data_IF_725573643401
#
_entry.id   IF_725573643401
#
_cell.length_a   1.000
_cell.length_b   1.000
_cell.length_c   1.000
_cell.angle_alpha   90.00
_cell.angle_beta   90.00
_cell.angle_gamma   90.00
#
_symmetry.space_group_name_H-M   'P 1'
#
loop_
_entity.id
_entity.type
_entity.pdbx_description
1 polymer ?
#
# COMPACT_ATOMS: atom_id res chain seq x y z
N UNK A 1 19.68 -16.21 -33.17
CA UNK A 1 19.85 -15.39 -34.17
C UNK A 1 18.51 -14.31 -34.07
N UNK A 2 18.43 -13.65 -33.25
CA UNK A 2 19.49 -12.11 -33.27
C UNK A 2 19.15 -11.72 -31.92
N UNK A 3 19.99 -11.46 -31.27
CA UNK A 3 20.53 -9.61 -30.67
C UNK A 3 19.54 -8.79 -29.67
N UNK A 4 20.13 -8.65 -28.60
CA UNK A 4 20.04 -7.63 -27.41
C UNK A 4 20.83 -6.36 -28.05
N UNK A 5 20.18 -5.66 -27.93
CA UNK A 5 21.14 -4.45 -27.76
C UNK A 5 20.44 -3.15 -27.13
N UNK A 6 20.32 -2.76 -25.49
CA UNK A 6 20.20 -1.68 -24.51
C UNK A 6 20.50 -0.24 -24.96
N UNK A 7 20.16 0.82 -25.54
CA UNK A 7 20.37 2.24 -25.74
C UNK A 7 20.88 2.78 -24.19
N UNK A 8 22.16 3.56 -24.47
CA UNK A 8 22.26 4.03 -23.18
C UNK A 8 22.05 5.83 -23.52
N UNK A 9 21.50 6.60 -22.69
CA UNK A 9 20.86 7.92 -23.21
C UNK A 9 21.98 8.67 -22.61
N UNK A 10 22.54 10.07 -23.68
CA UNK A 10 23.88 10.38 -23.37
C UNK A 10 23.63 12.07 -22.53
N UNK A 11 25.15 12.09 -21.92
CA UNK A 11 25.25 13.42 -21.29
C UNK A 11 25.37 14.48 -21.85
N UNK A 12 24.39 15.26 -21.40
CA UNK A 12 24.42 16.75 -21.50
C UNK A 12 26.04 17.60 -21.50
N UNK A 13 26.02 17.93 -23.07
CA UNK A 13 27.42 19.20 -23.13
C UNK A 13 27.36 20.83 -22.91
N UNK A 14 28.37 21.09 -22.81
CA UNK A 14 29.12 22.26 -22.34
C UNK A 14 28.63 23.60 -22.71
N UNK A 15 27.90 24.43 -22.50
CA UNK A 15 27.75 25.90 -23.39
C UNK A 15 28.67 26.53 -23.44
N UNK A 16 28.79 27.56 -24.48
CA UNK A 16 29.26 28.05 -25.94
C UNK A 16 30.53 29.22 -25.23
N UNK A 17 31.75 28.73 -25.72
CA UNK A 17 32.79 29.65 -26.03
C UNK A 17 31.97 31.34 -26.68
N UNK A 18 32.39 32.41 -26.19
CA UNK A 18 32.53 33.49 -27.08
C UNK A 18 34.00 34.13 -27.31
N UNK A 19 33.97 34.34 -28.69
CA UNK A 19 35.24 34.44 -29.23
C UNK A 19 35.36 35.59 -29.06
N UNK A 20 37.05 36.58 -28.51
CA UNK A 20 37.57 37.96 -29.02
C UNK A 20 38.47 37.35 -29.72
N UNK A 21 38.78 38.36 -30.98
CA UNK A 21 39.67 38.29 -32.13
C UNK A 21 40.44 39.87 -31.88
N UNK A 22 41.33 40.04 -30.93
CA UNK A 22 42.30 41.31 -31.73
C UNK A 22 43.46 41.71 -31.32
N UNK A 23 44.53 41.48 -32.62
CA UNK A 23 45.46 42.23 -33.07
C UNK A 23 46.27 42.94 -31.71
N UNK A 24 47.27 42.51 -31.62
CA UNK A 24 48.41 42.98 -30.57
C UNK A 24 48.87 44.06 -31.11
N UNK A 25 49.00 45.62 -30.60
CA UNK A 25 49.81 46.43 -30.97
C UNK A 25 51.35 45.78 -29.16
N UNK A 26 52.09 45.41 -29.50
CA UNK A 26 53.29 45.81 -28.60
C UNK A 26 53.71 46.93 -28.77
N UNK A 27 53.09 47.34 -27.29
CA UNK A 27 53.82 48.26 -26.28
C UNK A 27 54.87 47.95 -25.54
N UNK A 28 55.75 48.54 -25.64
CA UNK A 28 57.19 48.32 -24.61
C UNK A 28 56.43 48.92 -23.55
N UNK A 29 56.12 48.75 -22.75
CA UNK A 29 56.15 49.17 -21.18
C UNK A 29 56.90 48.88 -20.18
N UNK A 30 57.82 49.23 -19.86
CA UNK A 30 58.76 48.91 -18.78
C UNK A 30 57.73 48.57 -17.16
N UNK A 31 57.24 48.17 -16.72
CA UNK A 31 56.47 47.97 -16.14
C UNK A 31 57.58 47.42 -14.37
N UNK A 32 56.96 49.21 -13.97
CA UNK A 32 57.80 48.95 -12.72
C UNK A 32 56.73 47.53 -11.31
N UNK A 33 57.71 46.80 -10.55
CA UNK A 33 56.88 46.13 -9.81
C UNK A 33 55.64 46.56 -8.92
N UNK A 34 55.25 46.72 -8.67
CA UNK A 34 53.72 47.03 -8.11
C UNK A 34 53.37 45.84 -8.00
N UNK A 35 53.24 45.12 -6.25
CA UNK A 35 52.94 44.64 -6.02
C UNK A 35 50.75 44.31 -6.16
N UNK A 36 50.81 43.57 -7.43
CA UNK A 36 49.90 42.72 -7.68
C UNK A 36 48.94 41.94 -6.24
N UNK A 37 48.46 43.17 -5.91
CA UNK A 37 47.71 42.23 -4.37
C UNK A 37 46.41 41.26 -5.47
N UNK A 38 46.39 40.33 -5.93
CA UNK A 38 45.21 39.76 -6.26
C UNK A 38 44.57 39.66 -4.38
N UNK A 39 43.04 39.69 -4.62
CA UNK A 39 42.25 39.08 -3.43
C UNK A 39 41.56 37.86 -3.03
N UNK A 40 43.35 37.48 -2.35
CA UNK A 40 43.35 35.58 -2.11
C UNK A 40 41.87 35.85 -0.77
N UNK A 41 42.27 37.01 -0.47
CA UNK A 41 41.78 37.27 0.97
C UNK A 41 39.79 36.75 1.33
N UNK A 42 39.20 37.65 0.16
CA UNK A 42 38.04 37.82 -0.01
C UNK A 42 37.23 36.02 -0.47
N UNK A 43 38.20 35.41 -1.06
CA UNK A 43 37.93 33.80 -1.56
C UNK A 43 37.85 32.53 -0.15
N UNK A 44 39.17 33.11 0.57
CA UNK A 44 39.83 32.47 1.81
C UNK A 44 38.44 32.69 2.62
N UNK A 45 37.66 33.83 3.15
CA UNK A 45 37.48 34.08 4.03
C UNK A 45 35.49 33.72 3.32
N UNK A 46 35.43 34.00 2.49
CA UNK A 46 33.71 33.01 1.68
C UNK A 46 33.86 31.55 1.96
N UNK A 47 35.33 30.79 2.12
CA UNK A 47 35.42 29.11 2.18
C UNK A 47 35.16 29.36 3.65
N UNK A 48 36.02 30.02 4.26
CA UNK A 48 35.67 30.04 5.85
C UNK A 48 34.31 29.79 6.66
N UNK A 49 33.52 31.35 5.80
CA UNK A 49 31.98 30.72 6.28
C UNK A 49 31.45 29.89 5.57
N UNK A 50 31.68 29.45 4.57
CA UNK A 50 30.82 28.11 4.21
C UNK A 50 31.10 26.95 5.04
N UNK A 51 32.16 26.58 5.39
CA UNK A 51 32.99 25.71 6.55
C UNK A 51 32.30 25.74 7.91
N UNK A 52 31.89 26.92 8.04
CA UNK A 52 31.34 26.91 9.70
C UNK A 52 30.17 26.64 9.47
N UNK A 53 29.17 27.25 8.29
CA UNK A 53 27.89 26.88 7.97
C UNK A 53 27.90 25.07 8.14
N UNK A 54 28.57 24.52 7.48
CA UNK A 54 28.44 23.07 7.24
C UNK A 54 28.81 22.23 8.34
N UNK A 55 29.80 23.01 9.10
CA UNK A 55 29.65 22.11 10.71
C UNK A 55 28.67 22.74 11.35
N UNK A 56 28.20 23.89 11.72
CA UNK A 56 26.74 23.87 12.00
C UNK A 56 25.97 23.07 11.75
N UNK A 57 25.54 22.76 10.95
CA UNK A 57 24.45 22.34 10.33
C UNK A 57 24.62 20.70 10.39
N UNK A 58 26.14 19.91 10.19
CA UNK A 58 26.35 19.04 10.37
C UNK A 58 25.98 18.29 12.22
N UNK A 59 26.79 19.37 13.03
CA UNK A 59 26.40 19.37 14.61
C UNK A 59 25.03 19.63 14.74
N UNK A 60 23.68 20.34 14.27
CA UNK A 60 22.41 20.36 14.23
C UNK A 60 22.07 19.29 14.01
N UNK A 61 22.04 18.64 12.68
CA UNK A 61 21.77 17.03 12.40
C UNK A 61 21.78 16.02 13.40
N UNK A 62 23.56 15.91 13.80
CA UNK A 62 23.62 15.25 14.87
C UNK A 62 22.65 14.90 15.84
N UNK A 63 22.51 16.34 16.35
CA UNK A 63 21.68 16.38 17.94
C UNK A 63 19.99 15.86 17.48
N UNK A 64 19.55 16.17 16.34
CA UNK A 64 18.43 15.85 15.76
C UNK A 64 19.15 14.06 15.66
N UNK A 65 19.34 13.75 15.16
CA UNK A 65 19.48 12.17 15.09
C UNK A 65 19.65 11.31 16.37
N UNK A 66 20.51 11.95 17.35
CA UNK A 66 20.04 11.77 18.56
C UNK A 66 19.08 11.83 19.62
N UNK A 67 18.44 12.57 19.19
CA UNK A 67 16.85 13.03 20.14
C UNK A 67 15.93 12.19 19.40
N UNK A 68 16.01 11.51 17.62
CA UNK A 68 14.98 10.16 17.26
C UNK A 68 15.05 9.11 17.90
N UNK A 69 16.63 8.64 17.83
CA UNK A 69 17.36 8.02 19.04
C UNK A 69 16.56 7.31 19.72
N UNK A 70 16.62 8.22 20.80
CA UNK A 70 16.29 8.88 22.27
C UNK A 70 14.31 8.32 22.32
N UNK A 71 13.71 9.36 21.21
CA UNK A 71 12.61 8.88 21.10
C UNK A 71 11.94 7.31 20.84
N UNK A 72 13.06 7.01 19.48
CA UNK A 72 12.80 5.38 19.39
C UNK A 72 12.80 4.28 20.29
N UNK A 73 13.90 5.00 21.47
CA UNK A 73 13.88 3.75 22.68
C UNK A 73 12.90 3.56 23.43
N UNK A 74 12.36 4.76 23.46
CA UNK A 74 11.74 5.19 24.62
C UNK A 74 10.13 4.46 24.10
N UNK A 75 9.78 4.69 22.68
CA UNK A 75 8.56 4.20 22.52
C UNK A 75 8.25 2.39 21.94
N UNK A 76 9.98 2.36 22.34
CA UNK A 76 10.52 0.43 22.07
C UNK A 76 10.22 0.10 23.36
N UNK A 77 10.67 1.13 24.42
CA UNK A 77 10.34 0.80 26.29
C UNK A 77 8.62 0.51 26.15
N UNK A 78 7.75 1.67 25.83
CA UNK A 78 6.15 1.30 26.29
C UNK A 78 6.15 0.27 25.07
N UNK A 79 6.44 -0.17 23.89
CA UNK A 79 6.03 -1.24 23.35
C UNK A 79 5.80 -2.37 24.16
N UNK A 80 6.97 -2.45 25.06
CA UNK A 80 7.07 -3.79 25.41
C UNK A 80 6.34 -3.87 26.92
N UNK A 81 6.47 -2.57 27.89
CA UNK A 81 5.44 -2.26 28.93
C UNK A 81 3.62 -2.53 28.31
N UNK A 82 3.14 -2.02 27.40
CA UNK A 82 1.98 -2.14 27.27
C UNK A 82 1.79 -4.17 26.52
N UNK A 83 2.64 -4.69 25.75
CA UNK A 83 2.36 -6.40 25.72
C UNK A 83 2.82 -6.99 27.02
N UNK A 84 3.45 -6.41 28.21
CA UNK A 84 3.41 -6.55 29.82
C UNK A 84 2.01 -6.73 30.17
N UNK A 85 1.70 -5.81 29.91
CA UNK A 85 0.12 -5.39 30.22
C UNK A 85 -0.97 -6.48 29.69
N UNK A 86 -1.19 -6.45 28.67
CA UNK A 86 -1.74 -7.33 27.59
C UNK A 86 -1.58 -8.76 28.29
N UNK A 87 -0.20 -9.10 28.16
CA UNK A 87 -0.01 -10.31 29.15
C UNK A 87 -0.87 -10.70 30.50
N UNK A 88 -0.50 -9.34 31.46
CA UNK A 88 -0.91 -9.26 32.49
C UNK A 88 -2.52 -9.82 32.56
N UNK A 89 -3.16 -8.93 32.21
CA UNK A 89 -4.85 -8.94 31.78
C UNK A 89 -5.28 -10.49 31.01
N UNK A 90 -4.66 -10.88 30.60
CA UNK A 90 -4.73 -12.26 30.09
C UNK A 90 -4.97 -13.29 30.85
N UNK A 91 -3.91 -13.53 31.51
CA UNK A 91 -3.78 -14.20 32.62
C UNK A 91 -4.89 -14.04 34.05
N UNK A 92 -5.06 -12.74 34.34
CA UNK A 92 -6.11 -12.57 35.19
C UNK A 92 -7.52 -12.95 35.23
N UNK A 93 -8.22 -12.76 33.76
CA UNK A 93 -9.14 -13.25 33.05
C UNK A 93 -9.36 -14.80 33.12
N UNK A 94 -7.78 -15.56 33.33
CA UNK A 94 -7.84 -16.58 33.09
C UNK A 94 -7.91 -17.20 34.26
N UNK A 95 -7.57 -16.85 35.54
CA UNK A 95 -8.26 -17.31 36.85
C UNK A 95 -9.54 -16.95 37.17
N UNK A 96 -10.20 -16.51 36.62
CA UNK A 96 -12.11 -16.67 37.01
C UNK A 96 -12.86 -17.84 36.63
N UNK A 97 -12.18 -18.84 35.48
CA UNK A 97 -13.11 -19.41 35.08
C UNK A 97 -13.01 -21.34 35.82
N UNK A 98 -13.90 -21.53 36.71
CA UNK A 98 -14.22 -22.99 37.23
C UNK A 98 -14.40 -24.19 35.97
N UNK A 99 -13.40 -25.01 35.64
CA UNK A 99 -13.58 -25.96 34.53
C UNK A 99 -15.04 -26.53 34.63
N UNK A 100 -15.95 -26.01 33.23
CA UNK A 100 -16.58 -27.40 32.89
C UNK A 100 -16.08 -28.32 31.78
N UNK A 101 -16.50 -29.34 31.40
CA UNK A 101 -15.91 -30.79 30.70
C UNK A 101 -15.64 -29.92 29.32
N UNK A 102 -14.61 -30.77 28.82
CA UNK A 102 -14.40 -30.35 27.74
C UNK A 102 -15.91 -31.41 26.66
N UNK A 103 -15.98 -30.99 25.59
CA UNK A 103 -16.86 -31.56 24.73
C UNK A 103 -16.00 -30.86 23.62
N UNK A 104 -15.73 -31.80 22.79
CA UNK A 104 -14.79 -31.92 21.25
C UNK A 104 -15.93 -31.37 20.75
N UNK A 105 -16.32 -30.07 21.01
CA UNK A 105 -16.90 -28.92 19.82
C UNK A 105 -16.19 -28.57 18.24
N UNK A 106 -16.69 -29.12 17.22
CA UNK A 106 -15.95 -28.57 15.68
C UNK A 106 -15.83 -27.10 15.97
N UNK A 107 -14.27 -26.83 15.51
CA UNK A 107 -14.09 -25.62 15.53
C UNK A 107 -15.18 -25.36 14.49
N UNK A 108 -15.71 -24.41 14.88
CA UNK A 108 -16.71 -23.14 13.97
C UNK A 108 -16.05 -22.07 13.87
N UNK A 109 -16.45 -21.29 12.52
CA UNK A 109 -16.30 -20.20 12.30
C UNK A 109 -17.49 -19.25 11.65
N UNK A 110 -17.69 -18.00 12.05
CA UNK A 110 -18.91 -17.47 11.25
C UNK A 110 -18.46 -16.55 10.37
N UNK A 111 -19.06 -16.52 9.49
CA UNK A 111 -19.13 -15.04 8.36
C UNK A 111 -20.35 -14.10 8.69
N UNK A 112 -19.57 -13.01 8.68
CA UNK A 112 -20.96 -12.25 8.63
C UNK A 112 -20.42 -10.35 7.82
N UNK A 113 -21.59 -9.90 7.41
CA UNK A 113 -21.16 -9.44 6.11
C UNK A 113 -20.44 -7.69 7.01
N UNK A 114 -19.52 -7.13 6.78
CA UNK A 114 -19.36 -5.52 7.01
C UNK A 114 -20.48 -4.25 7.00
N UNK A 115 -21.28 -4.21 7.94
CA UNK A 115 -21.92 -3.24 7.45
C UNK A 115 -21.64 -1.72 6.98
N UNK A 116 -20.40 -1.49 7.49
CA UNK A 116 -19.36 -0.46 7.05
C UNK A 116 -18.78 -0.13 5.65
N UNK A 117 -18.74 -1.66 4.93
CA UNK A 117 -18.49 -1.14 3.70
C UNK A 117 -19.27 -2.11 2.60
N UNK A 118 -19.23 -1.89 1.24
CA UNK A 118 -18.66 -0.98 0.58
C UNK A 118 -19.60 0.53 0.55
N UNK A 119 -19.39 1.46 1.19
CA UNK A 119 -20.00 2.86 1.68
C UNK A 119 -20.76 3.34 0.03
N UNK A 120 -20.05 2.95 -1.08
CA UNK A 120 -20.60 4.40 -2.57
C UNK A 120 -21.37 2.79 -3.20
N UNK A 121 -22.85 3.42 -3.17
CA UNK A 121 -23.61 2.51 -4.08
C UNK A 121 -23.15 3.08 -5.55
N UNK A 122 -22.54 3.68 -6.16
CA UNK A 122 -22.43 4.40 -7.53
C UNK A 122 -20.56 4.83 -7.32
N UNK A 123 -20.11 5.03 -8.75
CA UNK A 123 -18.95 5.46 -8.65
C UNK A 123 -18.18 5.37 -10.35
N UNK A 124 -17.50 6.51 -10.66
CA UNK A 124 -17.48 7.19 -11.78
C UNK A 124 -15.91 6.42 -12.17
N UNK A 125 -15.77 5.74 -13.21
CA UNK A 125 -14.64 5.40 -14.33
C UNK A 125 -14.01 6.56 -14.75
N UNK A 126 -12.30 6.07 -14.11
CA UNK A 126 -11.71 7.09 -15.58
C UNK A 126 -10.93 7.09 -16.25
N UNK A 127 -10.69 7.56 -17.60
CA UNK A 127 -10.40 6.51 -18.93
C UNK A 127 -10.85 4.82 -19.24
N UNK A 128 -12.40 4.95 -18.78
CA UNK A 128 -13.45 3.67 -18.93
C UNK A 128 -12.87 2.64 -18.01
N UNK A 129 -11.75 2.67 -17.08
CA UNK A 129 -11.56 1.93 -16.58
C UNK A 129 -11.96 2.42 -14.40
N UNK A 130 -12.26 1.59 -13.59
CA UNK A 130 -12.43 1.43 -12.31
C UNK A 130 -11.64 0.43 -11.74
N UNK A 131 -10.26 1.22 -11.14
CA UNK A 131 -9.15 -0.04 -10.78
C UNK A 131 -9.62 -0.19 -9.41
N UNK A 132 -9.48 -1.53 -8.64
CA UNK A 132 -9.76 -1.99 -7.29
C UNK A 132 -10.65 -1.38 -6.73
N UNK A 133 -12.26 -1.33 -7.45
CA UNK A 133 -13.69 -1.63 -7.14
C UNK A 133 -13.69 -2.07 -5.67
N UNK A 134 -14.21 -2.11 -4.22
CA UNK A 134 -14.71 -2.71 -3.27
C UNK A 134 -16.08 -3.08 -3.51
N UNK A 135 -16.28 -4.11 -3.25
CA UNK A 135 -17.72 -4.68 -3.98
C UNK A 135 -18.05 -5.56 -2.74
N UNK A 136 -17.39 -6.20 -2.06
CA UNK A 136 -17.88 -6.72 -0.72
C UNK A 136 -16.72 -6.47 0.14
N UNK A 137 -17.19 -6.35 1.78
CA UNK A 137 -16.57 -6.50 2.76
C UNK A 137 -16.80 -7.59 3.89
N UNK A 138 -16.41 -8.63 4.65
CA UNK A 138 -17.16 -9.77 5.49
C UNK A 138 -15.85 -9.71 6.68
N UNK A 139 -16.60 -10.29 7.33
CA UNK A 139 -15.99 -10.40 8.55
C UNK A 139 -15.54 -12.04 8.93
N UNK A 140 -14.72 -12.63 8.91
CA UNK A 140 -14.46 -14.31 9.79
C UNK A 140 -13.90 -13.97 11.09
N UNK A 141 -14.85 -14.66 12.04
CA UNK A 141 -14.73 -14.74 13.41
C UNK A 141 -14.95 -16.25 13.71
N UNK A 142 -13.38 -16.45 14.22
CA UNK A 142 -13.02 -17.88 14.50
C UNK A 142 -12.84 -18.64 16.28
N UNK A 143 -13.55 -19.19 16.73
CA UNK A 143 -13.67 -19.12 18.19
C UNK A 143 -12.03 -20.13 18.48
N UNK A 144 -11.36 -20.15 17.95
CA UNK A 144 -10.03 -20.66 18.15
C UNK A 144 -9.12 -20.13 17.56
N UNK A 145 -8.15 -19.40 18.20
CA UNK A 145 -6.58 -18.80 18.31
C UNK A 145 -5.69 -19.30 16.54
N UNK A 146 -5.95 -20.54 16.55
CA UNK A 146 -5.15 -21.21 15.44
C UNK A 146 -5.74 -21.61 13.71
N UNK A 147 -6.61 -21.02 13.40
CA UNK A 147 -7.64 -20.99 12.36
C UNK A 147 -6.74 -20.34 11.09
N UNK A 148 -6.90 -20.58 10.14
CA UNK A 148 -6.78 -19.77 8.74
C UNK A 148 -7.72 -19.53 8.16
N UNK A 149 -7.48 -18.97 6.82
CA UNK A 149 -8.28 -19.05 5.86
C UNK A 149 -7.38 -19.24 4.48
N UNK A 150 -8.15 -20.43 4.11
CA UNK A 150 -7.49 -20.90 3.21
C UNK A 150 -7.88 -20.68 1.84
N UNK A 151 -8.69 -21.12 1.85
CA UNK A 151 -9.67 -20.84 0.54
C UNK A 151 -11.03 -20.04 0.65
N UNK A 152 -11.32 -18.81 -0.06
CA UNK A 152 -12.81 -18.39 -0.92
C UNK A 152 -13.07 -18.33 -2.39
N UNK A 153 -14.18 -18.69 -2.43
CA UNK A 153 -15.19 -18.46 -3.47
C UNK A 153 -16.17 -17.56 -2.80
N UNK A 154 -16.36 -16.17 -4.36
CA UNK A 154 -17.08 -14.96 -4.69
C UNK A 154 -18.04 -15.18 -5.69
N UNK A 155 -19.29 -15.25 -5.52
CA UNK A 155 -20.35 -15.38 -6.77
C UNK A 155 -19.92 -13.36 -7.02
N UNK A 156 -19.69 -12.93 -8.30
CA UNK A 156 -19.97 -11.86 -8.67
C UNK A 156 -20.76 -11.69 -9.63
N UNK A 157 -22.29 -11.08 -9.74
CA UNK A 157 -22.98 -11.01 -10.50
C UNK A 157 -23.17 -9.51 -11.27
N UNK A 158 -22.89 -9.47 -12.44
CA UNK A 158 -22.52 -7.91 -13.23
C UNK A 158 -23.40 -8.20 -14.34
N UNK A 159 -23.98 -6.75 -14.42
CA UNK A 159 -24.72 -6.28 -15.75
C UNK A 159 -24.39 -5.17 -16.00
N UNK A 160 -23.92 -5.32 -17.25
CA UNK A 160 -23.95 -3.76 -18.53
C UNK A 160 -22.76 -4.30 -19.15
N UNK A 161 -22.02 -3.10 -19.72
CA UNK A 161 -21.09 -2.60 -20.73
C UNK A 161 -19.57 -3.26 -20.54
N UNK A 162 -19.33 -2.89 -18.95
CA UNK A 162 -18.11 -3.62 -18.52
C UNK A 162 -17.78 -4.15 -18.37
N UNK A 163 -16.05 -4.52 -18.54
CA UNK A 163 -15.79 -5.81 -18.01
C UNK A 163 -14.91 -6.26 -16.64
N UNK A 164 -15.28 -7.98 -16.40
CA UNK A 164 -14.60 -7.47 -14.91
C UNK A 164 -13.71 -9.12 -15.31
N UNK A 165 -12.56 -8.57 -14.74
CA UNK A 165 -11.92 -9.64 -15.50
C UNK A 165 -10.89 -10.32 -14.10
N UNK A 166 -10.56 -9.60 -12.96
CA UNK A 166 -9.84 -10.02 -12.21
C UNK A 166 -10.53 -9.38 -10.41
N UNK A 167 -10.32 -10.14 -9.70
CA UNK A 167 -10.19 -10.14 -8.22
C UNK A 167 -9.39 -10.15 -7.74
N UNK A 168 -9.20 -9.25 -6.37
CA UNK A 168 -8.03 -9.29 -5.06
C UNK A 168 -8.86 -9.31 -4.36
N UNK A 169 -8.49 -10.20 -3.45
CA UNK A 169 -8.87 -10.19 -1.85
C UNK A 169 -7.72 -9.74 -0.77
N UNK A 170 -8.06 -8.29 0.00
CA UNK A 170 -7.07 -7.82 1.16
C UNK A 170 -7.76 -8.11 2.17
N UNK A 171 -6.55 -8.50 3.63
CA UNK A 171 -6.79 -8.13 4.88
C UNK A 171 -6.46 -6.78 5.67
N UNK A 172 -6.63 -6.08 5.53
CA UNK A 172 -6.28 -4.73 6.51
C UNK A 172 -5.51 -4.34 5.67
N UNK A 173 -4.94 -4.32 5.02
CA UNK A 173 -3.64 -3.43 4.43
C UNK A 173 -4.03 -3.08 2.82
N UNK A 174 -3.04 -2.43 2.44
CA UNK A 174 -2.91 -2.20 0.75
C UNK A 174 -2.26 -3.00 -0.38
N UNK A 175 -1.97 -4.21 0.25
CA UNK A 175 -1.73 -5.73 -0.78
C UNK A 175 -2.52 -6.78 -0.42
N UNK A 176 -3.11 -7.37 -2.00
CA UNK A 176 -3.80 -7.97 -2.09
C UNK A 176 -3.26 -9.47 -1.42
N UNK A 177 -4.00 -10.26 -0.56
CA UNK A 177 -3.19 -11.24 -0.43
C UNK A 177 -3.28 -12.82 -0.75
N UNK A 178 -4.52 -12.42 -1.98
CA UNK A 178 -4.78 -13.23 -3.02
C UNK A 178 -5.29 -12.50 -3.94
N UNK A 179 -5.20 -13.51 -5.60
CA UNK A 179 -5.83 -13.06 -6.91
C UNK A 179 -6.37 -13.74 -7.06
N UNK A 180 -7.33 -13.55 -8.44
CA UNK A 180 -8.08 -14.42 -8.73
C UNK A 180 -8.59 -14.22 -10.00
N UNK A 181 -9.06 -14.45 -11.30
CA UNK A 181 -9.80 -14.63 -12.14
C UNK A 181 -11.06 -15.01 -12.17
N UNK A 182 -11.74 -13.65 -12.48
CA UNK A 182 -13.31 -14.08 -12.72
C UNK A 182 -13.58 -15.18 -14.30
N UNK A 183 -14.35 -16.17 -13.71
CA UNK A 183 -14.54 -16.66 -14.84
C UNK A 183 -16.02 -17.28 -14.28
N UNK A 184 -17.10 -17.17 -15.54
CA UNK A 184 -18.61 -17.27 -15.37
C UNK A 184 -18.93 -16.32 -14.10
N UNK A 185 -18.77 -15.64 -13.69
CA UNK A 185 -18.98 -14.64 -12.65
C UNK A 185 -18.68 -15.15 -11.09
N UNK A 186 -17.71 -15.96 -11.36
CA UNK A 186 -16.91 -16.85 -9.69
C UNK A 186 -15.45 -15.85 -9.52
N UNK A 187 -15.13 -15.33 -8.60
CA UNK A 187 -13.97 -15.66 -8.34
C UNK A 187 -13.56 -16.55 -7.19
N UNK A 188 -12.42 -17.14 -7.42
CA UNK A 188 -11.94 -18.59 -6.92
C UNK A 188 -10.31 -17.74 -5.85
N UNK A 189 -10.14 -17.46 -4.85
CA UNK A 189 -9.12 -17.13 -4.20
C UNK A 189 -8.53 -18.66 -3.44
N UNK A 190 -7.34 -18.89 -3.58
CA UNK A 190 -6.65 -20.24 -3.09
C UNK A 190 -5.43 -19.75 -2.46
N UNK A 191 -4.41 -20.63 -1.57
CA UNK A 191 -3.43 -20.40 -1.70
C UNK A 191 -3.22 -18.59 -0.80
N UNK A 192 -4.58 -18.46 -0.14
CA UNK A 192 -4.39 -17.32 0.71
C UNK A 192 -3.51 -16.89 1.85
N UNK A 193 -2.16 -16.32 1.27
CA UNK A 193 -0.95 -16.03 2.30
C UNK A 193 -0.99 -15.99 3.58
N UNK A 194 -0.45 -16.54 4.36
CA UNK A 194 -0.74 -16.27 5.87
C UNK A 194 -1.10 -15.02 6.45
N UNK A 195 -2.59 -14.96 6.85
CA UNK A 195 -2.93 -14.27 7.46
C UNK A 195 -2.78 -14.48 9.22
N UNK A 196 -2.78 -13.52 10.15
CA UNK A 196 -2.28 -13.87 11.67
C UNK A 196 -3.50 -14.31 12.01
N UNK A 197 -3.32 -15.36 12.92
CA UNK A 197 -4.49 -16.59 13.20
C UNK A 197 -5.86 -15.69 13.09
N UNK A 198 -7.12 -15.95 12.68
CA UNK A 198 -8.22 -15.32 12.95
C UNK A 198 -8.43 -15.12 14.38
N UNK A 199 -8.43 -13.93 14.43
CA UNK A 199 -9.60 -13.47 16.23
C UNK A 199 -10.63 -13.95 16.35
N UNK A 200 -10.61 -14.01 17.66
CA UNK A 200 -11.69 -14.29 18.32
C UNK A 200 -12.35 -13.50 18.09
N UNK A 201 -13.92 -13.96 18.73
CA UNK A 201 -15.34 -12.74 18.67
C UNK A 201 -14.93 -11.79 19.45
N UNK A 202 -14.36 -11.76 20.37
CA UNK A 202 -13.83 -10.80 21.40
C UNK A 202 -12.59 -10.00 20.60
N UNK A 203 -11.95 -10.03 20.18
CA UNK A 203 -10.67 -9.97 19.26
C UNK A 203 -11.02 -8.49 18.17
N UNK A 204 -9.69 -8.11 17.74
CA UNK A 204 -9.88 -7.33 16.22
C UNK A 204 -10.65 -8.07 15.25
N UNK A 205 -11.65 -7.93 14.70
CA UNK A 205 -12.14 -8.17 13.62
C UNK A 205 -11.25 -8.78 12.34
N UNK A 206 -11.40 -9.43 11.39
CA UNK A 206 -10.59 -9.85 10.74
C UNK A 206 -11.78 -9.58 9.55
N UNK A 207 -11.60 -8.93 8.61
CA UNK A 207 -12.00 -7.83 7.83
C UNK A 207 -11.13 -8.29 6.42
N UNK A 208 -12.08 -9.21 5.55
CA UNK A 208 -11.38 -9.29 4.33
C UNK A 208 -12.53 -8.59 3.31
N UNK A 209 -11.53 -7.60 2.25
CA UNK A 209 -12.65 -6.85 1.35
C UNK A 209 -12.27 -7.40 -0.05
N UNK A 210 -13.10 -7.66 -0.24
CA UNK A 210 -13.17 -7.94 -2.35
C UNK A 210 -13.26 -6.73 -2.79
N UNK A 211 -11.88 -6.75 -4.49
CA UNK A 211 -11.87 -5.93 -5.01
C UNK A 211 -11.82 -6.27 -6.68
N UNK A 212 -12.83 -5.70 -7.65
CA UNK A 212 -12.26 -5.53 -8.63
C UNK A 212 -11.93 -4.75 -9.73
N UNK A 213 -11.34 -4.78 -10.78
CA UNK A 213 -11.57 -4.05 -11.78
C UNK A 213 -12.40 -4.51 -12.77
N UNK A 214 -12.76 -2.77 -12.87
CA UNK A 214 -13.94 -2.36 -14.28
C UNK A 214 -13.13 -1.91 -14.92
N UNK A 215 -13.37 -2.91 -16.85
CA UNK A 215 -12.84 -1.79 -17.65
C UNK A 215 -13.55 -1.89 -18.94
N UNK A 216 -13.61 -1.19 -20.08
CA UNK A 216 -14.18 -1.42 -21.23
C UNK A 216 -15.48 -0.44 -21.03
N UNK A 217 -15.63 0.66 -20.22
CA UNK A 217 -16.54 1.74 -20.38
C UNK A 217 -16.32 2.64 -20.79
N UNK A 218 -16.32 2.64 -22.00
CA UNK A 218 -15.94 3.47 -23.64
C UNK A 218 -16.44 4.88 -23.52
N UNK A 219 -17.91 5.18 -22.92
CA UNK A 219 -19.08 6.38 -22.76
C UNK A 219 -18.96 6.86 -21.80
N UNK A 220 -19.56 8.31 -21.48
CA UNK A 220 -20.67 8.64 -20.76
C UNK A 220 -21.56 8.06 -20.07
N UNK A 221 -22.04 7.44 -21.09
CA UNK A 221 -23.40 6.63 -20.67
C UNK A 221 -23.32 5.15 -20.66
N UNK A 222 -21.91 4.55 -20.36
CA UNK A 222 -21.61 3.74 -20.38
C UNK A 222 -21.60 3.39 -18.52
N UNK A 223 -21.86 1.98 -18.40
CA UNK A 223 -22.54 1.50 -16.77
C UNK A 223 -22.16 0.22 -16.98
N UNK A 224 -21.65 -0.21 -15.74
CA UNK A 224 -21.71 -1.53 -15.11
C UNK A 224 -21.58 -1.81 -13.47
N UNK A 225 -23.14 -2.26 -13.29
CA UNK A 225 -23.42 -2.87 -12.08
C UNK A 225 -22.75 -3.52 -11.43
N UNK A 226 -22.45 -3.82 -10.49
CA UNK A 226 -21.47 -5.09 -9.77
C UNK A 226 -21.90 -5.59 -8.25
N UNK A 227 -22.10 -6.63 -7.84
CA UNK A 227 -22.99 -7.28 -6.97
C UNK A 227 -22.28 -8.33 -6.55
N UNK A 228 -21.70 -8.84 -5.05
CA UNK A 228 -20.82 -10.21 -4.61
C UNK A 228 -21.79 -10.97 -3.52
N UNK A 229 -21.24 -11.86 -3.27
CA UNK A 229 -21.54 -12.83 -2.30
C UNK A 229 -20.32 -13.72 -2.31
N UNK A 230 -20.62 -14.00 -1.16
CA UNK A 230 -19.66 -15.19 -0.42
C UNK A 230 -20.40 -16.87 -0.49
N UNK A 231 -19.71 -17.69 -1.88
CA UNK A 231 -20.20 -18.59 -1.96
C UNK A 231 -19.44 -20.09 -1.12
N UNK A 232 -18.72 -20.04 -1.18
CA UNK A 232 -17.86 -20.77 -0.07
C UNK A 232 -16.63 -20.51 0.61
N UNK A 233 -16.48 -20.89 1.81
CA UNK A 233 -15.47 -20.67 2.57
C UNK A 233 -14.61 -21.91 2.81
N UNK A 234 -13.30 -22.35 3.23
CA UNK A 234 -12.49 -23.53 3.59
C UNK A 234 -11.34 -22.54 4.60
N UNK A 235 -11.60 -22.82 6.15
CA UNK A 235 -10.92 -22.61 6.99
C UNK A 235 -10.14 -23.97 7.48
N UNK A 236 -9.10 -23.87 7.74
CA UNK A 236 -8.27 -25.18 8.13
C UNK A 236 -7.57 -24.42 9.71
N UNK A 237 -7.46 -25.40 10.47
CA UNK A 237 -6.79 -25.44 11.98
C UNK A 237 -5.08 -25.95 11.65
N UNK A 238 -4.65 -25.72 13.11
CA UNK A 238 -3.11 -25.81 13.28
C UNK A 238 -2.80 -27.11 12.75
N UNK A 239 -3.70 -27.73 12.63
CA UNK A 239 -3.56 -29.41 12.41
C UNK A 239 -3.96 -29.62 10.90
N UNK A 240 -4.25 -28.93 9.62
CA UNK A 240 -4.56 -29.00 8.37
C UNK A 240 -6.03 -29.27 8.44
N UNK A 241 -6.92 -29.25 9.43
CA UNK A 241 -8.44 -30.07 9.01
C UNK A 241 -9.37 -28.93 8.98
N UNK A 242 -10.55 -29.28 8.39
CA UNK A 242 -11.51 -28.17 7.88
C UNK A 242 -11.83 -28.19 8.46
N UNK A 243 -12.30 -26.42 8.97
CA UNK A 243 -13.32 -26.03 10.24
C UNK A 243 -14.57 -25.77 9.55
N UNK A 244 -15.60 -26.02 10.35
CA UNK A 244 -17.06 -25.64 9.60
C UNK A 244 -17.49 -24.43 9.71
N UNK A 245 -17.67 -23.96 8.53
CA UNK A 245 -18.04 -22.41 8.64
C UNK A 245 -19.34 -22.42 8.26
N UNK A 246 -20.16 -21.11 8.89
CA UNK A 246 -21.77 -20.48 9.06
C UNK A 246 -21.52 -19.49 8.37
N UNK A 247 -23.21 -18.91 8.44
CA UNK A 247 -23.13 -17.83 7.62
C UNK A 247 -23.37 -17.19 6.44
N UNK A 248 -23.67 -15.91 6.28
CA UNK A 248 -23.74 -15.53 4.92
C UNK A 248 -23.07 -14.16 4.33
N UNK A 249 -22.74 -13.83 3.55
CA UNK A 249 -22.45 -12.47 3.60
C UNK A 249 -22.52 -11.54 1.86
N UNK A 250 -23.04 -10.84 1.85
CA UNK A 250 -23.59 -10.81 0.83
C UNK A 250 -23.53 -9.05 0.54
N UNK A 251 -22.83 -8.60 -0.49
CA UNK A 251 -22.63 -7.22 -0.83
C UNK A 251 -23.60 -6.49 -1.33
N UNK A 252 -23.38 -4.93 -1.28
CA UNK A 252 -24.87 -3.93 -2.12
C UNK A 252 -24.04 -3.97 -3.50
N UNK A 253 -25.23 -3.73 -4.48
CA UNK A 253 -25.08 -3.34 -5.99
C UNK A 253 -24.50 -2.10 -5.97
N UNK A 254 -23.13 -2.02 -6.85
CA UNK A 254 -22.32 -0.95 -6.66
C UNK A 254 -22.80 -0.49 -8.36
N UNK A 255 -22.36 0.66 -8.83
CA UNK A 255 -22.61 0.90 -10.62
C UNK A 255 -21.47 1.70 -10.68
N UNK A 256 -20.52 1.68 -11.53
CA UNK A 256 -19.40 1.99 -12.23
C UNK A 256 -20.50 2.81 -13.57
N UNK A 257 -20.03 4.00 -13.32
CA UNK A 257 -20.18 4.77 -14.81
C UNK A 257 -19.49 5.64 -15.46
N UNK A 258 -19.03 5.73 -17.18
CA UNK A 258 -17.94 5.97 -17.61
C UNK A 258 -17.79 7.64 -17.72
N UNK A 259 -16.69 8.02 -17.65
CA UNK A 259 -16.42 9.61 -17.66
C UNK A 259 -16.59 9.84 -19.10
N UNK A 260 -16.77 11.13 -19.36
CA UNK A 260 -16.65 11.96 -21.02
C UNK A 260 -15.00 12.07 -20.73
N UNK A 261 -14.07 11.39 -21.46
CA UNK A 261 -12.81 11.76 -22.01
C UNK A 261 -13.19 13.21 -23.19
N UNK A 262 -12.64 13.89 -22.25
CA UNK A 262 -12.53 15.34 -23.23
C UNK A 262 -11.48 15.42 -23.65
N UNK A 263 -10.98 15.12 -24.87
CA UNK A 263 -9.79 15.01 -25.63
C UNK A 263 -9.68 16.19 -25.82
N UNK A 264 -9.19 17.00 -24.92
CA UNK A 264 -8.63 18.68 -25.15
C UNK A 264 -7.36 18.94 -26.33
N UNK A 265 -7.44 18.25 -27.25
CA UNK A 265 -6.41 18.02 -27.88
C UNK A 265 -7.01 19.50 -28.71
N UNK A 266 -5.96 20.22 -28.35
CA UNK A 266 -5.72 21.75 -28.86
C UNK A 266 -5.66 21.53 -29.94
N UNK A 267 -5.91 22.77 -30.96
CA UNK A 267 -5.82 23.25 -32.71
C UNK A 267 -4.25 23.14 -32.50
#
# INVERSE_FOLDING_TARGET
>A
MSEEKGEVQPISKPLASTTVNETTPVIDTKIVPGPVSVPTQDISSKLQSKIDVLTTQDTSLKSQLASVENQLSSLQDNLAICQSNLIAARNTQSQSQTPIASITKPSNAMISLDSYNPKANTVTATYGQYLGLPILAFDISAYTNNQSLDFVSVNIASSGQGNIITASLYSGGSNPIARAVVSNGVATFTNIQSIPSLGTPSGPYNIFIVKVDVSGLKDVNSSESVSASVSKIRIIDSSGQDVNVSGTAVGNVITVTGDSVTSTLGP
#
